data_IF_324891058926
#
_entry.id   IF_324891058926
#
_cell.length_a   1.000
_cell.length_b   1.000
_cell.length_c   1.000
_cell.angle_alpha   90.00
_cell.angle_beta   90.00
_cell.angle_gamma   90.00
#
_symmetry.space_group_name_H-M   'P 1'
#
loop_
_entity.id
_entity.type
_entity.pdbx_description
1 polymer ?
#
# COMPACT_ATOMS: atom_id res chain seq x y z
N UNK A 1 -78.00 -2.24 66.38
CA UNK A 1 -76.31 -2.63 66.44
C UNK A 1 -75.76 -3.78 66.62
N UNK A 2 -74.76 -3.72 65.46
CA UNK A 2 -73.67 -4.00 65.00
C UNK A 2 -73.20 -5.11 66.10
N UNK A 3 -72.56 -6.26 65.95
CA UNK A 3 -71.64 -6.62 65.72
C UNK A 3 -71.45 -8.19 65.24
N UNK A 4 -70.48 -7.98 64.13
CA UNK A 4 -69.23 -9.20 63.42
C UNK A 4 -69.45 -10.31 63.86
N UNK A 5 -69.72 -11.37 63.13
CA UNK A 5 -69.38 -12.78 63.51
C UNK A 5 -68.15 -13.22 62.95
N UNK A 6 -67.37 -13.94 64.13
CA UNK A 6 -66.53 -14.68 63.60
C UNK A 6 -64.80 -14.98 63.30
N UNK A 7 -64.27 -15.09 64.35
CA UNK A 7 -62.42 -15.54 64.25
C UNK A 7 -62.27 -16.51 64.86
N UNK A 8 -61.83 -17.15 64.50
CA UNK A 8 -60.86 -18.73 64.99
C UNK A 8 -59.66 -19.39 64.11
N UNK A 9 -58.51 -18.90 64.22
CA UNK A 9 -57.47 -19.98 64.05
C UNK A 9 -57.32 -20.93 63.49
N UNK A 10 -56.30 -21.62 62.61
CA UNK A 10 -54.80 -21.01 62.15
C UNK A 10 -54.02 -22.35 61.56
N UNK A 11 -53.54 -21.96 60.15
CA UNK A 11 -51.97 -22.22 60.14
C UNK A 11 -51.93 -22.22 58.65
N UNK A 12 -50.26 -21.45 58.71
CA UNK A 12 -49.29 -20.47 57.83
C UNK A 12 -49.09 -21.49 56.62
N UNK A 13 -48.86 -20.36 55.69
CA UNK A 13 -47.62 -20.32 55.29
C UNK A 13 -47.40 -19.12 54.01
N UNK A 14 -46.55 -18.62 54.09
CA UNK A 14 -45.37 -17.60 52.79
C UNK A 14 -46.61 -16.91 51.75
N UNK A 15 -45.83 -15.95 52.33
CA UNK A 15 -45.91 -14.34 50.75
C UNK A 15 -45.24 -14.78 49.89
N UNK A 16 -45.22 -14.23 48.91
CA UNK A 16 -45.43 -13.05 48.29
C UNK A 16 -44.99 -13.02 46.58
N UNK A 17 -45.94 -12.31 46.25
CA UNK A 17 -45.84 -11.15 45.43
C UNK A 17 -45.05 -10.93 44.20
N UNK A 18 -45.99 -10.76 43.38
CA UNK A 18 -45.48 -10.60 41.80
C UNK A 18 -44.84 -9.58 41.77
N UNK A 19 -44.20 -9.38 40.83
CA UNK A 19 -43.43 -7.68 40.16
C UNK A 19 -43.56 -8.73 39.07
N UNK A 20 -44.67 -8.04 37.72
CA UNK A 20 -44.65 -8.27 36.57
C UNK A 20 -43.20 -7.94 36.05
N UNK A 21 -42.63 -8.72 35.34
CA UNK A 21 -41.86 -8.95 34.46
C UNK A 21 -42.36 -8.46 33.13
N UNK A 22 -41.74 -7.34 32.37
CA UNK A 22 -41.79 -6.79 31.32
C UNK A 22 -41.42 -7.97 30.10
N UNK A 23 -41.80 -8.33 28.93
CA UNK A 23 -41.45 -9.43 28.32
C UNK A 23 -40.09 -8.67 27.81
N UNK A 24 -39.33 -9.87 27.99
CA UNK A 24 -38.02 -9.59 26.97
C UNK A 24 -37.86 -9.33 25.67
N UNK A 25 -37.56 -8.64 25.17
CA UNK A 25 -38.06 -8.25 23.45
C UNK A 25 -37.39 -9.74 23.27
N UNK A 26 -37.93 -10.85 22.66
CA UNK A 26 -36.84 -11.58 21.41
C UNK A 26 -35.85 -11.08 21.16
N UNK A 27 -34.85 -11.57 21.34
CA UNK A 27 -33.64 -11.34 20.66
C UNK A 27 -33.32 -11.45 19.36
N UNK A 28 -33.56 -10.64 18.29
CA UNK A 28 -32.96 -10.48 17.31
C UNK A 28 -31.88 -10.66 16.68
N UNK A 29 -31.29 -11.56 15.93
CA UNK A 29 -29.87 -11.99 15.83
C UNK A 29 -29.38 -10.40 15.35
N UNK A 30 -28.16 -10.29 15.70
CA UNK A 30 -27.60 -8.65 15.50
C UNK A 30 -26.97 -9.88 14.13
N UNK A 31 -26.88 -8.17 13.13
CA UNK A 31 -26.43 -8.58 11.74
C UNK A 31 -25.50 -7.32 11.41
N UNK A 32 -24.30 -7.54 10.50
CA UNK A 32 -23.54 -6.65 9.95
C UNK A 32 -23.60 -6.72 8.70
N UNK A 33 -23.99 -5.96 7.59
CA UNK A 33 -23.40 -6.21 6.69
C UNK A 33 -22.85 -4.33 5.47
N UNK A 34 -22.03 -5.28 5.34
CA UNK A 34 -21.03 -3.95 4.23
C UNK A 34 -21.12 -4.02 3.18
N UNK A 35 -21.51 -2.78 2.27
CA UNK A 35 -22.24 -2.80 1.04
C UNK A 35 -21.20 -1.71 0.52
N UNK A 36 -21.62 -1.26 -1.07
CA UNK A 36 -20.99 -0.14 -1.70
C UNK A 36 -21.72 1.68 -1.17
N UNK A 37 -23.21 1.40 -0.39
CA UNK A 37 -24.01 2.05 0.34
C UNK A 37 -23.29 2.69 1.71
N UNK A 38 -22.99 1.31 2.65
CA UNK A 38 -22.68 1.98 3.48
C UNK A 38 -22.65 0.63 4.70
N UNK A 39 -22.49 0.48 5.88
CA UNK A 39 -22.67 -0.01 6.75
C UNK A 39 -23.73 -0.18 7.39
N UNK A 40 -24.64 -1.62 7.18
CA UNK A 40 -25.98 -1.62 7.86
C UNK A 40 -25.39 -2.28 9.25
N UNK A 41 -26.03 -1.97 9.72
CA UNK A 41 -26.07 -2.75 11.50
C UNK A 41 -27.48 -2.67 11.84
N UNK A 42 -28.04 -4.19 12.09
CA UNK A 42 -29.47 -4.22 12.40
C UNK A 42 -30.44 -3.49 11.73
N UNK A 43 -30.24 -3.97 9.97
CA UNK A 43 -31.00 -2.97 9.15
C UNK A 43 -30.82 -1.30 8.93
N UNK A 44 -30.25 -0.30 9.93
CA UNK A 44 -29.81 0.90 9.78
C UNK A 44 -28.78 0.64 9.20
N UNK A 45 -29.00 1.93 7.89
CA UNK A 45 -27.71 1.59 6.87
C UNK A 45 -26.59 3.21 7.90
N UNK A 46 -25.61 2.61 7.93
CA UNK A 46 -24.65 3.75 8.13
C UNK A 46 -23.66 4.22 6.33
N UNK A 47 -23.87 5.38 6.51
CA UNK A 47 -23.33 6.28 5.19
C UNK A 47 -22.16 6.40 5.63
N UNK A 48 -22.12 6.90 6.43
CA UNK A 48 -20.84 7.50 7.87
C UNK A 48 -20.82 6.98 8.69
N UNK A 49 -19.83 6.29 8.69
CA UNK A 49 -19.41 5.71 10.39
C UNK A 49 -18.62 6.99 11.53
N UNK A 50 -19.85 7.16 11.90
CA UNK A 50 -19.67 7.80 13.40
C UNK A 50 -19.13 7.47 14.75
N UNK A 51 -18.90 7.75 15.37
CA UNK A 51 -19.00 7.63 17.23
C UNK A 51 -20.43 7.57 17.56
N UNK A 52 -21.24 8.64 17.60
CA UNK A 52 -22.89 8.92 18.07
C UNK A 52 -23.47 8.04 17.29
N UNK A 53 -23.05 7.89 16.17
CA UNK A 53 -24.04 6.66 15.17
C UNK A 53 -24.17 5.40 15.50
N UNK A 54 -22.55 4.89 15.89
CA UNK A 54 -22.68 3.64 16.40
C UNK A 54 -23.01 3.12 18.03
N UNK A 55 -22.81 4.51 18.59
CA UNK A 55 -23.05 4.24 19.87
C UNK A 55 -24.57 4.24 20.17
N UNK A 56 -24.96 5.17 19.47
CA UNK A 56 -26.68 4.63 19.12
C UNK A 56 -27.25 3.24 18.86
N UNK A 57 -26.24 2.86 18.09
CA UNK A 57 -26.79 1.43 17.53
C UNK A 57 -26.17 0.19 18.84
N UNK A 58 -24.84 0.38 19.59
CA UNK A 58 -24.13 -0.54 19.80
C UNK A 58 -24.58 -0.12 21.76
N UNK A 59 -24.71 0.38 21.99
CA UNK A 59 -24.79 1.02 23.02
C UNK A 59 -23.58 1.74 23.40
N UNK A 60 -23.59 1.69 24.90
CA UNK A 60 -22.26 2.66 25.82
C UNK A 60 -20.91 1.84 25.64
N UNK A 61 -20.13 2.81 24.63
CA UNK A 61 -18.63 2.49 24.59
C UNK A 61 -17.93 2.53 25.50
N UNK A 62 -16.54 2.11 25.74
CA UNK A 62 -15.49 2.25 26.74
C UNK A 62 -14.29 3.47 25.97
N UNK A 63 -13.91 4.39 25.82
CA UNK A 63 -12.85 5.23 25.35
C UNK A 63 -11.54 4.64 25.79
N UNK A 64 -11.01 4.22 25.15
CA UNK A 64 -9.11 4.04 25.37
C UNK A 64 -8.15 4.74 24.48
N UNK A 65 -7.60 6.23 25.46
CA UNK A 65 -6.72 6.96 25.04
C UNK A 65 -5.44 6.54 24.21
N UNK A 66 -4.73 6.61 23.02
CA UNK A 66 -3.47 6.62 22.62
C UNK A 66 -2.32 6.53 23.80
N UNK A 67 -1.72 5.97 24.29
CA UNK A 67 -0.15 6.64 25.24
C UNK A 67 0.20 7.37 24.99
N UNK A 68 0.74 7.86 23.68
CA UNK A 68 1.06 9.14 23.50
C UNK A 68 -0.20 9.79 22.58
N UNK A 69 -0.31 11.69 22.86
CA UNK A 69 -1.66 11.70 22.03
C UNK A 69 -1.16 12.25 20.53
N UNK A 70 0.05 12.50 20.16
CA UNK A 70 0.80 12.37 18.96
C UNK A 70 1.99 12.15 18.43
N UNK A 71 2.32 11.39 17.37
CA UNK A 71 3.37 10.82 16.84
C UNK A 71 4.91 12.45 17.36
N UNK A 72 5.93 11.98 16.71
CA UNK A 72 7.15 12.70 16.32
C UNK A 72 7.00 13.92 15.27
N UNK A 73 6.01 13.74 14.39
CA UNK A 73 5.78 14.81 13.88
C UNK A 73 4.91 15.68 14.00
N UNK A 74 4.25 15.26 14.88
CA UNK A 74 2.85 16.14 15.74
C UNK A 74 1.42 15.76 15.14
N UNK A 75 1.67 14.61 14.40
CA UNK A 75 0.16 14.07 13.69
C UNK A 75 -0.63 13.16 14.94
N UNK A 76 -2.14 13.64 15.58
CA UNK A 76 -2.89 13.27 16.52
C UNK A 76 -2.77 12.05 16.64
N UNK A 77 -2.99 10.74 17.43
CA UNK A 77 -2.88 9.67 17.64
C UNK A 77 -4.55 8.81 17.15
N UNK A 78 -4.66 8.59 16.88
CA UNK A 78 -6.21 7.85 17.42
C UNK A 78 -6.69 7.05 18.67
N UNK A 79 -7.59 7.62 19.19
CA UNK A 79 -8.22 6.67 20.48
C UNK A 79 -8.90 5.34 19.88
N UNK A 80 -9.11 4.76 20.59
CA UNK A 80 -10.31 3.18 20.37
C UNK A 80 -11.40 3.72 21.42
N UNK A 81 -12.57 3.33 20.77
CA UNK A 81 -13.61 3.85 21.32
C UNK A 81 -14.37 2.12 21.29
N UNK A 82 -14.80 1.99 22.37
CA UNK A 82 -14.46 -0.40 22.29
C UNK A 82 -16.03 -0.43 22.87
N UNK A 83 -16.97 -1.12 22.29
CA UNK A 83 -18.26 -1.75 22.67
C UNK A 83 -18.22 -3.14 22.85
N UNK A 84 -17.49 -3.36 24.08
CA UNK A 84 -17.23 -4.70 24.58
C UNK A 84 -18.81 -5.80 24.41
N UNK A 85 -19.64 -5.60 24.51
CA UNK A 85 -20.63 -6.41 24.65
C UNK A 85 -21.01 -6.96 22.88
N UNK A 86 -20.33 -5.84 21.94
CA UNK A 86 -20.75 -5.86 20.46
C UNK A 86 -19.66 -6.88 19.92
N UNK A 87 -18.28 -7.08 20.62
CA UNK A 87 -17.01 -7.25 19.82
C UNK A 87 -16.90 -6.51 18.67
N UNK A 88 -16.92 -5.29 18.99
CA UNK A 88 -16.68 -4.18 17.97
C UNK A 88 -16.11 -2.80 18.33
N UNK A 89 -14.97 -2.58 17.95
CA UNK A 89 -14.21 -1.25 17.70
C UNK A 89 -13.77 -0.64 16.79
N UNK A 90 -14.12 0.92 17.43
CA UNK A 90 -13.50 1.85 16.05
C UNK A 90 -12.16 2.89 16.91
N UNK A 91 -11.45 3.04 15.41
CA UNK A 91 -10.53 4.51 15.96
C UNK A 91 -11.30 5.76 15.94
N UNK A 92 -10.62 6.45 16.20
CA UNK A 92 -11.53 8.14 16.14
C UNK A 92 -9.99 9.38 16.36
N UNK A 93 -10.17 10.13 15.68
CA UNK A 93 -9.01 11.02 16.10
C UNK A 93 -9.57 12.39 16.66
N UNK A 94 -10.87 12.69 16.57
CA UNK A 94 -11.51 14.01 17.05
C UNK A 94 -12.82 13.54 17.76
N UNK A 95 -12.73 12.23 17.98
CA UNK A 95 -14.21 11.61 18.76
C UNK A 95 -15.77 11.51 17.98
N UNK A 96 -15.37 11.74 16.98
CA UNK A 96 -16.57 11.92 15.42
C UNK A 96 -16.77 11.00 14.92
N UNK A 97 -15.53 11.14 14.41
CA UNK A 97 -15.68 10.00 12.70
C UNK A 97 -14.99 9.09 13.10
N UNK A 98 -15.24 7.86 12.87
CA UNK A 98 -14.96 6.38 12.93
C UNK A 98 -13.52 6.74 11.74
N UNK A 99 -12.31 6.18 11.68
CA UNK A 99 -11.40 5.75 10.80
C UNK A 99 -11.44 4.51 10.09
N UNK A 100 -11.61 3.12 11.18
CA UNK A 100 -11.67 1.71 10.98
C UNK A 100 -12.83 1.17 12.10
N UNK A 101 -13.49 0.30 11.59
CA UNK A 101 -14.17 -0.37 12.61
C UNK A 101 -14.01 -1.92 12.45
N UNK A 102 -13.44 -2.50 13.39
CA UNK A 102 -13.08 -3.73 13.86
C UNK A 102 -14.30 -4.49 14.29
N UNK A 103 -14.87 -5.97 13.83
CA UNK A 103 -15.38 -6.67 14.62
C UNK A 103 -14.87 -8.08 14.08
N UNK A 104 -14.58 -8.58 15.81
CA UNK A 104 -14.27 -10.06 16.29
C UNK A 104 -15.38 -11.11 15.78
N UNK A 105 -15.28 -11.90 14.84
CA UNK A 105 -16.08 -12.26 13.88
C UNK A 105 -15.81 -13.62 14.50
N UNK A 106 -14.96 -14.36 15.10
CA UNK A 106 -14.84 -15.89 15.64
C UNK A 106 -14.23 -15.60 16.73
N UNK A 107 -14.20 -17.00 17.83
CA UNK A 107 -13.30 -16.87 18.96
C UNK A 107 -12.41 -17.67 18.75
N UNK A 108 -11.06 -17.15 18.68
CA UNK A 108 -9.85 -17.56 18.32
C UNK A 108 -8.66 -17.85 19.74
N UNK A 109 -8.82 -18.41 20.19
CA UNK A 109 -7.76 -18.76 21.87
C UNK A 109 -6.63 -18.33 21.66
N UNK A 110 -5.94 -18.53 20.77
CA UNK A 110 -4.13 -17.95 20.22
C UNK A 110 -4.27 -16.52 20.48
N UNK A 111 -5.54 -15.72 19.31
CA UNK A 111 -5.49 -14.79 19.31
C UNK A 111 -5.48 -13.40 20.84
N UNK A 112 -6.65 -14.25 21.42
CA UNK A 112 -7.65 -14.02 22.43
C UNK A 112 -6.97 -13.82 23.75
N UNK A 113 -5.49 -15.29 23.84
CA UNK A 113 -4.51 -14.73 24.93
C UNK A 113 -3.83 -13.66 24.76
N UNK A 114 -3.73 -13.08 23.82
CA UNK A 114 -2.56 -12.07 23.29
C UNK A 114 -3.38 -10.85 23.20
N UNK A 115 -4.51 -10.40 22.72
CA UNK A 115 -5.48 -9.58 23.37
C UNK A 115 -5.78 -9.64 24.40
N UNK A 116 -6.21 -9.87 25.42
CA UNK A 116 -6.74 -10.67 26.89
C UNK A 116 -5.52 -9.42 27.86
N UNK A 117 -4.78 -9.17 27.37
CA UNK A 117 -3.27 -8.38 27.78
C UNK A 117 -3.73 -6.93 27.46
N UNK A 118 -4.35 -6.82 26.56
CA UNK A 118 -4.29 -5.35 25.71
C UNK A 118 -5.93 -4.96 26.11
N UNK A 119 -5.89 -3.77 26.45
CA UNK A 119 -7.00 -2.52 26.89
C UNK A 119 -7.65 -2.04 25.36
N UNK A 120 -7.02 -2.49 24.28
CA UNK A 120 -7.53 -1.72 22.86
C UNK A 120 -8.31 -2.82 22.69
N UNK A 121 -8.46 -4.23 23.13
CA UNK A 121 -9.65 -4.96 22.18
C UNK A 121 -10.95 -5.19 22.84
N UNK A 122 -11.97 -5.46 22.46
CA UNK A 122 -13.36 -5.84 23.32
C UNK A 122 -13.07 -7.05 23.67
N UNK A 123 -14.26 -7.18 25.20
CA UNK A 123 -14.05 -8.45 26.26
C UNK A 123 -14.75 -9.66 25.42
N UNK A 124 -15.50 -9.54 24.35
CA UNK A 124 -16.05 -10.86 23.45
C UNK A 124 -15.89 -10.55 22.29
N UNK A 125 -16.44 -11.55 21.72
CA UNK A 125 -16.94 -11.84 20.08
C UNK A 125 -18.23 -11.22 19.53
N UNK A 126 -18.27 -10.79 18.29
CA UNK A 126 -19.61 -10.53 17.85
C UNK A 126 -21.06 -11.29 17.69
N UNK A 127 -21.97 -11.23 18.64
CA UNK A 127 -22.47 -11.97 18.84
C UNK A 127 -23.51 -12.49 17.34
N UNK A 128 -23.16 -12.11 16.30
CA UNK A 128 -23.97 -11.60 15.13
C UNK A 128 -23.88 -12.22 13.76
N UNK A 129 -24.16 -12.13 12.86
CA UNK A 129 -24.16 -12.76 11.60
C UNK A 129 -23.09 -11.30 10.57
N UNK A 130 -21.66 -11.58 9.91
CA UNK A 130 -21.43 -10.62 9.66
C UNK A 130 -21.31 -10.82 8.07
N UNK A 131 -22.02 -10.02 7.35
CA UNK A 131 -22.11 -10.46 5.67
C UNK A 131 -21.01 -8.98 4.59
N UNK A 132 -20.86 -9.57 3.51
CA UNK A 132 -20.10 -8.12 2.79
C UNK A 132 -21.11 -8.50 1.28
N UNK A 133 -21.79 -7.30 0.95
CA UNK A 133 -23.17 -7.20 -0.06
C UNK A 133 -23.62 -8.80 0.07
N UNK A 134 -24.38 -9.19 1.13
CA UNK A 134 -24.97 -10.12 1.43
C UNK A 134 -24.26 -11.14 1.57
N UNK A 135 -23.07 -11.27 1.42
CA UNK A 135 -22.30 -12.74 1.07
C UNK A 135 -21.33 -12.99 2.46
N UNK A 136 -21.31 -14.53 2.85
CA UNK A 136 -20.07 -14.96 3.87
C UNK A 136 -18.93 -14.61 3.59
N UNK A 137 -17.52 -13.82 4.39
CA UNK A 137 -16.59 -13.22 3.63
C UNK A 137 -16.46 -13.65 3.00
N UNK A 138 -15.84 -15.29 2.76
CA UNK A 138 -15.38 -16.03 2.62
C UNK A 138 -15.78 -16.23 1.17
N UNK A 139 -17.03 -16.18 0.01
CA UNK A 139 -17.27 -15.67 -0.79
C UNK A 139 -16.93 -14.27 -1.46
N UNK A 140 -16.64 -13.18 -0.33
CA UNK A 140 -16.76 -11.91 -0.78
C UNK A 140 -15.32 -11.89 -1.38
N UNK A 141 -13.95 -12.59 -0.99
CA UNK A 141 -12.64 -12.37 -1.64
C UNK A 141 -12.80 -13.48 -2.96
N UNK A 142 -11.72 -12.64 -3.54
CA UNK A 142 -11.57 -13.18 -4.66
C UNK A 142 -10.64 -14.81 -4.87
N UNK A 143 -10.77 -15.64 -5.32
CA UNK A 143 -9.78 -16.61 -6.04
C UNK A 143 -8.32 -16.24 -5.80
N UNK A 144 -7.90 -14.59 -6.61
CA UNK A 144 -6.56 -14.58 -6.69
C UNK A 144 -6.19 -14.35 -5.09
N UNK A 145 -6.99 -13.38 -4.61
CA UNK A 145 -6.56 -13.48 -3.31
C UNK A 145 -6.00 -13.94 -2.07
N UNK A 146 -7.63 -15.50 -2.31
CA UNK A 146 -7.26 -16.62 -1.71
C UNK A 146 -6.11 -17.51 -1.51
N UNK A 147 -5.56 -17.78 -2.93
CA UNK A 147 -4.31 -18.10 -3.28
C UNK A 147 -2.81 -17.12 -2.64
N UNK A 148 -3.22 -15.79 -2.25
CA UNK A 148 -2.38 -15.21 -1.68
C UNK A 148 -2.34 -14.88 -0.38
N UNK A 149 -3.25 -15.85 0.45
CA UNK A 149 -3.54 -15.58 1.72
C UNK A 149 -2.41 -15.50 2.52
N UNK A 150 -2.16 -14.93 3.50
CA UNK A 150 -1.16 -14.48 4.67
C UNK A 150 -1.47 -14.41 5.95
N UNK A 151 -1.96 -13.13 6.51
CA UNK A 151 -1.78 -12.90 7.65
C UNK A 151 -3.72 -12.17 7.54
N UNK A 152 -4.14 -11.91 6.62
CA UNK A 152 -5.22 -11.45 6.32
C UNK A 152 -5.73 -11.13 4.91
N UNK A 153 -6.37 -11.58 4.28
CA UNK A 153 -7.28 -10.77 2.99
C UNK A 153 -8.17 -9.91 2.71
N UNK A 154 -7.78 -9.01 1.80
CA UNK A 154 -8.79 -7.60 1.60
C UNK A 154 -9.60 -7.69 0.86
N UNK A 155 -10.90 -7.43 0.74
CA UNK A 155 -12.00 -7.45 -0.63
C UNK A 155 -12.76 -5.47 -0.68
N UNK A 156 -12.79 -4.87 -1.93
CA UNK A 156 -12.99 -3.45 -2.15
C UNK A 156 -14.63 -3.76 -2.27
N UNK A 157 -15.36 -3.14 -1.41
CA UNK A 157 -16.90 -2.91 -1.52
C UNK A 157 -17.29 -0.91 -1.45
N UNK A 158 -17.35 -0.71 -3.35
CA UNK A 158 -17.35 0.86 -3.24
C UNK A 158 -16.16 1.51 -2.51
N UNK A 159 -16.39 2.17 -1.60
CA UNK A 159 -15.46 3.15 -1.55
C UNK A 159 -14.48 2.70 -0.42
N UNK A 160 -15.40 1.41 0.09
CA UNK A 160 -14.51 0.96 1.47
C UNK A 160 -13.58 -0.43 1.36
N UNK A 161 -12.85 -0.57 2.06
CA UNK A 161 -12.02 -1.95 2.10
C UNK A 161 -12.45 -2.63 3.58
N UNK A 162 -12.70 -4.23 3.23
CA UNK A 162 -12.75 -4.92 4.07
C UNK A 162 -11.65 -5.67 4.09
N UNK A 163 -10.54 -5.32 5.49
CA UNK A 163 -9.56 -6.69 5.71
C UNK A 163 -10.13 -7.70 6.84
N UNK A 164 -10.11 -8.99 6.34
CA UNK A 164 -10.30 -10.24 6.82
C UNK A 164 -9.00 -11.24 7.50
N UNK A 165 -9.23 -11.12 9.00
CA UNK A 165 -7.54 -11.17 9.54
C UNK A 165 -8.11 -12.74 9.56
N UNK A 166 -6.96 -13.90 9.24
CA UNK A 166 -7.18 -15.26 8.90
C UNK A 166 -7.00 -15.61 10.55
N UNK A 167 -8.04 -16.63 10.88
CA UNK A 167 -7.94 -16.84 12.29
C UNK A 167 -5.99 -17.74 12.73
N UNK A 168 -5.74 -17.59 13.81
CA UNK A 168 -4.48 -18.24 14.37
C UNK A 168 -4.47 -19.41 14.63
N UNK A 169 -5.50 -19.87 14.80
CA UNK A 169 -6.04 -21.52 15.14
C UNK A 169 -5.88 -22.66 14.24
N UNK A 170 -7.01 -21.86 13.19
CA UNK A 170 -7.29 -22.75 11.90
C UNK A 170 -6.34 -22.46 10.83
N UNK A 171 -5.91 -21.58 10.57
CA UNK A 171 -5.28 -20.87 9.38
C UNK A 171 -3.95 -20.67 10.08
N UNK A 172 -3.30 -19.91 11.08
CA UNK A 172 -1.99 -19.95 11.16
C UNK A 172 -0.92 -20.33 10.48
N UNK A 173 -1.36 -21.24 9.99
CA UNK A 173 0.26 -22.46 9.46
C UNK A 173 0.95 -21.54 8.61
N UNK A 174 -0.56 -20.58 7.51
CA UNK A 174 -0.13 -20.03 6.31
C UNK A 174 0.84 -18.84 6.66
N UNK A 175 0.83 -18.03 8.01
CA UNK A 175 1.57 -17.31 8.34
C UNK A 175 2.81 -17.46 8.37
N UNK A 176 3.13 -18.69 9.00
CA UNK A 176 4.77 -19.50 10.11
C UNK A 176 5.36 -20.37 8.54
N UNK A 177 4.32 -20.27 7.57
CA UNK A 177 5.39 -20.57 6.10
C UNK A 177 6.27 -20.29 5.93
N UNK A 178 7.29 -20.95 5.40
CA UNK A 178 8.68 -20.52 4.61
C UNK A 178 8.21 -19.77 3.06
N UNK A 179 8.51 -19.09 2.84
CA UNK A 179 8.90 -18.15 1.53
C UNK A 179 8.55 -19.37 0.24
N UNK A 180 9.80 -20.22 0.29
CA UNK A 180 9.46 -20.84 -1.05
C UNK A 180 8.32 -21.78 -1.04
N UNK A 181 8.07 -22.96 -0.26
CA UNK A 181 6.53 -22.84 0.15
C UNK A 181 5.57 -22.82 0.23
N UNK A 182 5.59 -21.42 0.74
CA UNK A 182 4.37 -20.47 0.48
C UNK A 182 4.04 -20.24 -0.76
N UNK A 183 5.20 -19.89 -1.55
CA UNK A 183 5.14 -19.58 -2.99
C UNK A 183 4.56 -20.91 -4.06
N UNK A 184 5.07 -22.01 -3.54
CA UNK A 184 4.28 -23.28 -4.49
C UNK A 184 2.99 -23.41 -4.18
N UNK A 185 2.62 -23.51 -2.79
CA UNK A 185 1.20 -23.63 -2.43
C UNK A 185 0.52 -22.64 -2.89
N UNK A 186 0.60 -21.26 -3.19
CA UNK A 186 0.55 -20.08 -3.91
C UNK A 186 -0.10 -20.28 -5.16
N UNK A 187 0.90 -20.70 -6.35
CA UNK A 187 0.81 -21.11 -7.39
C UNK A 187 -0.50 -22.51 -7.62
N UNK A 188 -0.16 -23.59 -6.93
CA UNK A 188 -0.76 -24.98 -6.72
C UNK A 188 -2.23 -24.36 -6.02
N UNK A 189 -2.25 -23.53 -5.55
CA UNK A 189 -3.75 -22.51 -5.19
C UNK A 189 -4.59 -23.35 -3.68
N UNK A 190 -3.18 -24.19 -3.13
CA UNK A 190 -3.48 -25.33 -2.01
C UNK A 190 -3.81 -24.04 -0.58
N UNK A 191 -3.28 -23.08 -0.66
CA UNK A 191 -3.32 -22.12 0.06
C UNK A 191 -4.96 -21.53 0.60
N UNK A 192 -5.17 -21.79 -0.77
CA UNK A 192 -6.92 -20.77 -0.39
C UNK A 192 -8.30 -22.52 -0.40
N UNK A 193 -7.29 -23.47 -0.48
CA UNK A 193 -8.05 -24.63 -0.16
C UNK A 193 -7.50 -24.90 1.74
N UNK A 194 -7.05 -24.21 2.04
CA UNK A 194 -6.63 -23.78 3.86
C UNK A 194 -7.68 -23.63 4.33
N UNK A 195 -7.51 -21.93 3.60
CA UNK A 195 -8.89 -20.90 3.88
C UNK A 195 -10.33 -21.47 4.03
N UNK A 196 -10.29 -22.28 3.06
CA UNK A 196 -11.96 -22.79 2.56
C UNK A 196 -12.58 -23.90 3.09
N UNK A 197 -11.49 -24.89 3.92
CA UNK A 197 -11.49 -26.15 5.02
C UNK A 197 -11.55 -25.36 6.25
N UNK A 198 -11.37 -24.26 6.97
CA UNK A 198 -11.52 -24.06 8.02
C UNK A 198 -13.33 -23.24 8.36
N UNK A 199 -13.71 -24.21 9.78
CA UNK A 199 -14.84 -23.51 9.73
C UNK A 199 -15.02 -21.98 10.51
N UNK A 200 -13.85 -21.52 10.42
CA UNK A 200 -13.76 -19.62 11.05
C UNK A 200 -12.82 -19.25 10.46
N UNK A 201 -12.53 -19.29 9.41
CA UNK A 201 -11.06 -18.76 8.38
C UNK A 201 -11.03 -17.64 9.27
N UNK A 202 -11.87 -16.73 9.31
CA UNK A 202 -11.62 -15.53 9.97
C UNK A 202 -11.79 -15.20 11.17
N UNK A 203 -11.27 -14.57 11.65
CA UNK A 203 -11.32 -14.03 13.30
C UNK A 203 -11.61 -13.28 13.75
N UNK A 204 -11.32 -11.87 12.48
CA UNK A 204 -11.62 -10.47 12.90
C UNK A 204 -11.62 -9.59 11.65
N UNK A 205 -12.95 -8.90 10.99
CA UNK A 205 -12.92 -8.20 9.99
C UNK A 205 -12.64 -6.52 10.27
N UNK A 206 -11.70 -5.77 9.21
CA UNK A 206 -12.04 -4.15 9.92
C UNK A 206 -11.94 -3.76 8.74
N UNK A 207 -13.02 -2.64 8.66
CA UNK A 207 -13.51 -2.23 7.26
C UNK A 207 -13.12 -0.44 7.47
N UNK A 208 -12.35 -0.15 6.80
CA UNK A 208 -11.47 1.44 6.63
C UNK A 208 -12.28 1.90 5.21
N UNK A 209 -12.53 3.43 5.42
CA UNK A 209 -12.75 4.25 4.49
C UNK A 209 -11.90 4.58 3.74
N UNK A 210 -11.44 3.92 2.52
CA UNK A 210 -10.83 4.40 1.36
C UNK A 210 -11.50 5.36 0.62
N UNK A 211 -10.71 7.00 1.49
CA UNK A 211 -11.28 7.53 -0.10
C UNK A 211 -9.69 8.05 -0.84
N UNK A 212 -10.19 7.64 -2.15
CA UNK A 212 -8.60 7.18 -2.80
C UNK A 212 -7.74 8.54 -2.94
N UNK A 213 -6.96 8.26 -2.64
CA UNK A 213 -5.90 9.51 -2.08
C UNK A 213 -5.89 10.45 -4.16
N UNK A 214 -6.47 11.82 -3.95
CA UNK A 214 -6.87 12.59 -5.02
C UNK A 214 -5.24 12.35 -5.97
N UNK A 215 -5.30 12.10 -6.93
CA UNK A 215 -4.21 11.82 -7.59
C UNK A 215 -3.48 13.28 -8.35
N UNK A 216 -2.43 13.61 -7.89
CA UNK A 216 -1.88 14.14 -8.14
C UNK A 216 -1.54 14.66 -9.30
N UNK A 217 -1.59 16.28 -9.98
CA UNK A 217 -1.78 16.18 -11.54
C UNK A 217 -0.41 16.18 -11.37
N UNK A 218 0.78 16.53 -12.62
CA UNK A 218 1.89 16.43 -12.95
C UNK A 218 2.11 17.52 -12.37
N UNK A 219 3.20 17.93 -12.34
CA UNK A 219 3.72 19.77 -12.18
C UNK A 219 3.83 20.44 -13.32
N UNK A 220 4.64 18.86 -14.55
CA UNK A 220 4.76 20.27 -15.28
C UNK A 220 6.44 20.11 -15.37
N UNK A 221 6.97 20.04 -14.31
CA UNK A 221 8.24 20.19 -14.21
C UNK A 221 9.31 19.74 -15.15
N UNK A 222 9.29 18.14 -15.33
CA UNK A 222 9.72 17.47 -16.55
C UNK A 222 9.51 17.45 -17.97
N UNK A 223 8.77 18.73 -17.95
CA UNK A 223 8.22 18.75 -19.60
C UNK A 223 9.52 19.57 -19.98
N UNK A 224 9.99 18.92 -21.25
CA UNK A 224 11.21 19.14 -21.89
C UNK A 224 10.69 20.49 -22.62
N UNK A 225 11.44 21.23 -22.88
CA UNK A 225 11.10 22.69 -23.90
C UNK A 225 11.49 22.31 -25.03
N UNK A 226 11.03 23.34 -25.84
CA UNK A 226 11.70 23.11 -27.07
C UNK A 226 12.78 23.93 -27.59
N UNK A 227 13.66 23.40 -28.05
CA UNK A 227 14.93 23.79 -28.15
C UNK A 227 14.78 24.90 -29.12
N UNK A 228 15.26 26.44 -28.88
CA UNK A 228 15.65 27.71 -29.03
C UNK A 228 17.15 27.97 -29.98
N UNK A 229 18.05 26.77 -29.87
CA UNK A 229 19.30 26.75 -30.88
C UNK A 229 19.30 25.52 -31.13
N UNK A 230 20.61 25.05 -32.10
CA UNK A 230 20.56 24.07 -32.77
C UNK A 230 20.96 22.96 -31.33
N UNK A 231 20.75 21.60 -32.13
CA UNK A 231 21.11 20.45 -31.04
C UNK A 231 21.92 19.82 -31.59
N UNK A 232 22.34 18.50 -30.10
CA UNK A 232 23.01 17.99 -31.21
C UNK A 232 22.63 16.41 -31.03
N UNK A 233 22.93 15.81 -32.29
CA UNK A 233 21.89 14.54 -32.96
C UNK A 233 23.04 13.49 -32.81
N UNK A 234 22.47 12.34 -31.87
CA UNK A 234 23.10 11.16 -31.49
C UNK A 234 22.47 10.20 -32.43
N UNK A 235 23.55 8.99 -32.73
CA UNK A 235 23.02 7.93 -33.95
C UNK A 235 22.83 6.63 -32.62
N UNK A 236 24.27 6.89 -31.54
CA UNK A 236 24.79 6.35 -30.45
C UNK A 236 23.62 6.71 -29.12
N UNK A 237 22.69 5.99 -28.85
CA UNK A 237 21.87 6.27 -27.52
C UNK A 237 22.73 6.12 -26.33
N UNK A 238 23.68 5.04 -26.40
CA UNK A 238 24.75 5.27 -24.96
C UNK A 238 25.61 6.56 -25.03
N UNK A 239 26.49 6.35 -26.34
CA UNK A 239 26.64 7.58 -26.32
C UNK A 239 26.78 9.08 -26.01
N UNK A 240 25.39 8.77 -26.28
CA UNK A 240 24.57 10.04 -25.82
C UNK A 240 24.28 10.30 -24.09
N UNK A 241 24.66 9.40 -23.87
CA UNK A 241 23.97 9.28 -22.34
C UNK A 241 25.15 9.85 -21.66
N UNK A 242 26.52 9.13 -22.20
CA UNK A 242 28.02 9.45 -21.80
C UNK A 242 27.79 11.14 -22.32
N UNK A 243 27.41 11.72 -22.78
CA UNK A 243 27.66 12.96 -22.57
C UNK A 243 26.40 13.65 -21.77
N UNK A 244 25.46 13.24 -21.40
CA UNK A 244 24.45 14.28 -20.49
C UNK A 244 25.46 13.11 -19.33
N UNK A 245 25.49 12.59 -19.06
CA UNK A 245 26.24 12.60 -17.57
C UNK A 245 27.46 13.30 -17.60
N UNK A 246 28.38 13.50 -18.48
CA UNK A 246 29.49 14.79 -18.22
C UNK A 246 28.97 16.13 -18.15
N UNK A 247 28.02 16.42 -18.99
CA UNK A 247 26.83 17.72 -18.94
C UNK A 247 26.40 18.03 -17.60
N UNK A 248 25.49 17.09 -17.66
CA UNK A 248 24.20 16.89 -17.05
C UNK A 248 24.55 17.06 -15.19
N UNK A 249 25.77 15.98 -14.73
CA UNK A 249 25.70 15.18 -13.53
C UNK A 249 27.08 15.80 -13.04
N UNK A 250 28.08 15.79 -13.94
CA UNK A 250 30.19 16.51 -13.76
C UNK A 250 29.61 17.71 -14.08
N UNK A 251 29.59 18.77 -15.02
CA UNK A 251 29.55 19.86 -15.35
C UNK A 251 28.53 20.89 -14.88
N UNK A 252 27.34 20.53 -14.68
CA UNK A 252 26.07 20.88 -14.28
C UNK A 252 25.74 21.83 -15.08
N UNK A 253 26.19 21.97 -16.65
CA UNK A 253 25.83 22.43 -17.80
C UNK A 253 24.42 22.32 -18.55
N UNK A 254 23.82 21.05 -18.12
CA UNK A 254 23.00 20.81 -18.81
C UNK A 254 21.37 20.50 -17.87
N UNK A 255 20.37 21.28 -18.29
CA UNK A 255 19.42 21.66 -17.04
C UNK A 255 18.08 20.76 -17.62
N UNK A 256 17.18 20.23 -16.60
CA UNK A 256 17.35 19.83 -15.47
C UNK A 256 17.95 18.73 -15.31
N UNK A 257 18.83 18.66 -13.85
CA UNK A 257 19.61 17.72 -13.86
C UNK A 257 18.27 16.44 -13.08
N UNK A 258 18.25 15.48 -14.21
CA UNK A 258 17.47 14.12 -13.63
C UNK A 258 17.22 13.35 -12.68
N UNK A 259 16.13 13.42 -11.93
CA UNK A 259 16.08 12.21 -10.96
C UNK A 259 14.60 11.21 -11.38
N UNK A 260 15.22 9.95 -11.24
CA UNK A 260 14.41 8.78 -11.37
C UNK A 260 12.94 9.08 -10.39
N UNK A 261 13.48 9.27 -9.33
CA UNK A 261 12.58 8.76 -8.41
C UNK A 261 11.30 10.32 -7.90
N UNK A 262 11.83 11.29 -8.52
CA UNK A 262 11.63 12.45 -8.26
C UNK A 262 10.59 12.31 -9.70
N UNK A 263 11.19 11.89 -10.59
CA UNK A 263 10.34 12.15 -11.85
C UNK A 263 9.22 11.11 -11.88
N UNK A 264 9.11 9.86 -11.34
CA UNK A 264 8.14 8.70 -11.20
C UNK A 264 6.70 9.01 -10.39
N UNK A 265 7.28 9.92 -8.94
CA UNK A 265 6.02 10.67 -8.73
C UNK A 265 5.61 11.59 -9.11
N UNK A 266 5.76 12.28 -10.30
CA UNK A 266 5.52 13.17 -10.43
C UNK A 266 4.51 13.27 -12.21
N UNK A 267 4.26 11.80 -12.52
CA UNK A 267 3.33 11.69 -13.67
C UNK A 267 2.10 11.72 -13.36
N UNK A 268 1.54 12.16 -12.21
CA UNK A 268 0.32 11.97 -11.80
C UNK A 268 -0.64 10.38 -11.80
N UNK A 269 -1.37 10.32 -12.46
CA UNK A 269 -2.04 9.19 -12.51
C UNK A 269 -1.20 7.93 -13.07
N UNK A 270 -0.10 8.40 -13.52
CA UNK A 270 0.48 7.27 -14.33
C UNK A 270 2.38 6.97 -13.61
N UNK A 271 1.80 7.84 -11.92
CA UNK A 271 3.22 7.57 -11.10
C UNK A 271 3.65 6.11 -10.82
N UNK A 272 4.51 5.47 -10.56
CA UNK A 272 5.44 4.27 -10.83
C UNK A 272 6.36 4.26 -9.75
N UNK A 273 7.29 2.62 -9.16
CA UNK A 273 7.73 2.38 -8.26
C UNK A 273 9.03 2.17 -9.68
N UNK A 274 10.12 3.48 -9.22
CA UNK A 274 11.02 3.21 -10.06
C UNK A 274 11.84 1.65 -9.90
N UNK A 275 12.00 0.94 -8.81
CA UNK A 275 12.61 -0.44 -8.33
C UNK A 275 11.77 -1.51 -8.70
N UNK A 276 10.08 -0.98 -9.24
CA UNK A 276 9.50 -2.41 -10.01
C UNK A 276 9.72 -2.83 -11.59
N UNK A 277 10.63 -2.30 -12.10
CA UNK A 277 11.23 -2.01 -13.38
C UNK A 277 12.39 -3.92 -13.44
N UNK A 278 13.05 -4.20 -12.12
CA UNK A 278 14.53 -4.66 -11.90
C UNK A 278 15.30 -4.37 -12.73
N UNK A 279 16.16 -5.15 -12.98
CA UNK A 279 17.11 -4.91 -13.81
C UNK A 279 17.02 -4.02 -15.42
N UNK A 280 16.03 -4.06 -15.65
CA UNK A 280 15.52 -3.45 -17.04
C UNK A 280 15.22 -1.62 -16.90
N UNK A 281 15.53 -1.41 -17.99
CA UNK A 281 15.71 0.16 -18.48
C UNK A 281 14.18 0.46 -18.50
N UNK A 282 13.69 1.83 -17.12
CA UNK A 282 12.67 2.52 -17.46
C UNK A 282 12.03 2.61 -18.43
N UNK A 283 11.02 2.91 -19.49
CA UNK A 283 10.74 3.00 -20.60
C UNK A 283 10.26 4.82 -20.78
N UNK A 284 10.03 5.21 -19.87
CA UNK A 284 9.37 6.64 -19.66
C UNK A 284 10.65 7.27 -19.31
N UNK A 285 11.81 7.22 -18.77
CA UNK A 285 12.78 7.56 -18.44
C UNK A 285 13.84 7.40 -19.81
N UNK A 286 13.86 6.00 -20.41
CA UNK A 286 14.50 6.25 -21.59
C UNK A 286 13.86 7.21 -22.68
N UNK A 287 12.64 7.11 -22.82
CA UNK A 287 12.19 8.08 -23.49
C UNK A 287 12.68 9.75 -23.09
N UNK A 288 12.39 9.86 -22.22
CA UNK A 288 12.87 11.59 -21.78
C UNK A 288 14.23 11.54 -22.30
N UNK A 289 15.19 10.80 -21.88
CA UNK A 289 16.86 11.39 -22.14
C UNK A 289 17.01 11.29 -23.59
N UNK A 290 16.12 10.15 -24.39
CA UNK A 290 15.69 10.24 -25.63
C UNK A 290 15.57 11.75 -26.68
N UNK A 291 14.95 12.20 -26.11
CA UNK A 291 14.24 13.61 -26.14
C UNK A 291 14.55 14.89 -25.81
N UNK A 292 15.63 14.77 -24.55
CA UNK A 292 16.39 15.88 -24.22
C UNK A 292 16.86 16.80 -24.96
N UNK A 293 16.77 17.69 -25.67
CA UNK A 293 17.51 19.22 -26.34
C UNK A 293 18.63 19.35 -25.63
N UNK A 294 20.54 18.48 -26.26
CA UNK A 294 21.36 19.12 -26.02
C UNK A 294 21.78 20.01 -26.89
N UNK A 295 22.73 21.29 -26.24
CA UNK A 295 22.13 22.59 -26.86
C UNK A 295 24.22 22.21 -27.73
N UNK A 296 24.18 22.67 -28.85
CA UNK A 296 25.28 22.32 -29.78
C UNK A 296 25.90 23.11 -29.36
N UNK A 297 26.53 24.31 -28.80
CA UNK A 297 27.66 25.00 -28.26
C UNK A 297 28.01 24.42 -26.90
N UNK A 298 27.18 23.30 -26.57
CA UNK A 298 28.06 22.05 -25.42
C UNK A 298 28.87 21.48 -25.23
N UNK A 299 28.88 21.13 -26.78
CA UNK A 299 29.72 19.98 -27.53
C UNK A 299 31.16 20.93 -27.24
N UNK A 300 31.60 22.33 -27.03
CA UNK A 300 33.17 22.79 -26.92
C UNK A 300 33.37 22.66 -25.51
N UNK A 301 32.44 22.06 -24.08
CA UNK A 301 32.99 21.75 -22.99
C UNK A 301 33.60 20.32 -22.49
N UNK A 302 33.39 19.12 -23.52
CA UNK A 302 33.67 17.84 -23.15
C UNK A 302 34.76 18.04 -23.72
N UNK A 303 35.84 18.15 -22.94
CA UNK A 303 37.48 17.55 -23.09
C UNK A 303 37.59 15.80 -22.72
N UNK A 304 37.23 15.65 -21.76
CA UNK A 304 37.27 14.27 -21.49
C UNK A 304 35.89 13.34 -21.23
N UNK A 305 35.99 12.56 -21.04
CA UNK A 305 34.87 10.99 -20.70
C UNK A 305 35.11 10.60 -19.80
N UNK A 306 33.74 10.04 -18.80
CA UNK A 306 34.49 8.88 -18.41
C UNK A 306 33.31 8.02 -18.05
N UNK A 307 33.78 6.98 -18.68
CA UNK A 307 32.56 5.59 -18.72
C UNK A 307 32.42 4.33 -17.43
N UNK A 308 32.04 4.70 -16.24
CA UNK A 308 32.29 3.75 -15.11
C UNK A 308 30.68 3.47 -14.99
N UNK A 309 30.73 2.03 -14.48
CA UNK A 309 29.08 1.88 -14.14
C UNK A 309 28.70 2.41 -12.74
N UNK A 310 29.71 3.31 -12.33
CA UNK A 310 28.64 3.69 -11.23
C UNK A 310 28.07 4.94 -11.73
N UNK A 311 28.33 5.40 -12.73
CA UNK A 311 27.95 6.71 -13.17
C UNK A 311 26.30 7.64 -13.20
N UNK A 312 26.18 8.15 -12.85
CA UNK A 312 24.85 8.41 -11.97
C UNK A 312 23.31 8.29 -13.14
N UNK A 313 23.78 8.61 -14.62
CA UNK A 313 22.87 8.42 -15.38
C UNK A 313 22.49 7.30 -15.56
N UNK A 314 23.61 6.06 -15.25
CA UNK A 314 22.92 4.60 -15.70
C UNK A 314 21.73 4.10 -14.31
N UNK A 315 22.18 4.32 -13.42
CA UNK A 315 20.97 3.86 -12.21
C UNK A 315 19.75 5.55 -12.37
N UNK A 316 19.72 6.14 -13.14
CA UNK A 316 18.60 6.62 -13.49
C UNK A 316 17.22 6.20 -14.56
N UNK A 317 18.26 5.36 -15.02
CA UNK A 317 17.81 4.45 -16.72
C UNK A 317 17.09 2.97 -15.72
N UNK A 318 18.49 2.35 -15.22
CA UNK A 318 17.98 1.21 -14.17
C UNK A 318 18.50 1.48 -13.30
N UNK A 319 17.60 1.96 -12.09
CA UNK A 319 18.37 1.96 -10.47
C UNK A 319 18.59 0.97 -10.01
N UNK A 320 18.08 0.00 -9.86
CA UNK A 320 19.34 -1.60 -9.54
C UNK A 320 20.36 -2.20 -10.80
N UNK A 321 20.93 -1.56 -11.47
CA UNK A 321 21.47 -1.96 -12.50
C UNK A 321 22.99 -2.57 -11.30
N UNK A 322 23.67 -3.53 -11.46
CA UNK A 322 24.80 -4.49 -10.94
C UNK A 322 25.64 -3.63 -11.66
N UNK A 323 25.80 -3.24 -13.31
CA UNK A 323 26.79 -2.96 -13.79
C UNK A 323 27.42 -3.87 -15.03
N UNK A 324 26.68 -5.25 -14.64
CA UNK A 324 27.03 -6.45 -14.88
C UNK A 324 26.68 -7.26 -16.58
N UNK A 325 25.58 -6.31 -17.25
CA UNK A 325 25.82 -6.51 -18.29
C UNK A 325 26.08 -5.52 -19.97
N UNK A 326 25.46 -5.44 -21.07
CA UNK A 326 25.95 -4.52 -21.92
C UNK A 326 24.91 -3.60 -22.31
N UNK A 327 23.80 -3.50 -21.50
CA UNK A 327 22.88 -2.25 -21.39
C UNK A 327 23.39 -0.52 -21.64
N UNK A 328 24.20 -0.42 -21.31
CA UNK A 328 25.45 0.76 -21.88
C UNK A 328 26.05 0.77 -22.65
N UNK A 329 26.76 -0.73 -23.44
CA UNK A 329 27.47 -0.38 -24.25
C UNK A 329 27.47 0.10 -25.50
N UNK A 330 28.61 1.33 -25.77
CA UNK A 330 28.28 1.82 -26.91
C UNK A 330 29.41 1.02 -27.88
N UNK A 331 28.76 0.12 -28.82
CA UNK A 331 28.88 -0.54 -29.92
C UNK A 331 29.97 0.07 -31.07
N UNK A 332 29.55 0.76 -31.10
CA UNK A 332 29.46 1.73 -32.55
C UNK A 332 29.64 3.39 -32.60
N UNK A 333 30.29 3.73 -33.14
CA UNK A 333 30.24 5.61 -32.94
C UNK A 333 30.50 5.63 -34.20
N UNK A 334 29.67 6.50 -35.33
CA UNK A 334 29.74 7.29 -36.26
C UNK A 334 30.63 8.49 -35.74
N UNK A 335 31.29 9.07 -37.53
CA UNK A 335 31.93 10.47 -37.56
C UNK A 335 31.17 11.28 -37.27
N UNK A 336 29.53 11.26 -37.49
CA UNK A 336 29.02 12.76 -37.44
C UNK A 336 28.46 12.43 -35.83
N UNK A 337 28.65 11.40 -34.72
CA UNK A 337 28.77 11.90 -33.17
C UNK A 337 29.77 12.48 -32.72
N UNK A 338 30.69 11.79 -33.50
CA UNK A 338 32.19 12.90 -33.04
C UNK A 338 32.27 14.14 -33.44
N UNK A 339 32.08 14.25 -34.48
CA UNK A 339 32.09 15.99 -35.07
C UNK A 339 32.02 17.41 -34.68
N UNK A 340 30.84 16.84 -33.49
CA UNK A 340 30.66 18.15 -32.68
C UNK A 340 31.54 18.29 -31.84
N UNK A 341 32.27 17.86 -31.21
CA UNK A 341 33.55 17.27 -30.05
C UNK A 341 34.46 17.98 -30.29
N UNK A 342 34.81 18.70 -30.80
CA UNK A 342 36.27 19.24 -31.23
C UNK A 342 37.47 19.23 -30.25
N UNK A 343 36.90 19.16 -28.56
CA UNK A 343 37.90 19.61 -27.97
C UNK A 343 37.99 18.22 -26.76
N UNK A 344 37.12 17.27 -27.69
CA UNK A 344 37.25 15.51 -26.81
C UNK A 344 38.82 15.53 -26.83
N UNK A 345 39.74 15.03 -26.08
CA UNK A 345 40.77 14.51 -25.95
C UNK A 345 41.07 12.89 -25.63
N UNK A 346 40.26 12.75 -24.39
CA UNK A 346 40.54 11.49 -23.83
C UNK A 346 38.98 10.73 -23.53
N UNK A 347 38.99 9.49 -23.40
CA UNK A 347 37.77 8.93 -22.86
C UNK A 347 38.66 7.72 -21.92
N UNK A 348 38.21 7.94 -20.67
CA UNK A 348 38.55 7.11 -19.75
C UNK A 348 37.31 5.77 -19.31
N UNK A 349 37.60 4.64 -20.00
CA UNK A 349 36.69 3.24 -20.21
C UNK A 349 36.95 2.86 -19.31
N UNK A 350 36.75 3.36 -17.84
CA UNK A 350 36.81 2.14 -16.50
C UNK A 350 35.53 1.15 -16.33
N UNK A 351 34.31 1.04 -16.72
CA UNK A 351 33.67 0.05 -16.78
C UNK A 351 33.37 -0.91 -18.35
N UNK A 352 34.72 -0.81 -18.73
CA UNK A 352 34.77 -1.23 -20.19
C UNK A 352 33.80 -1.12 -21.45
N UNK A 353 32.96 0.04 -21.37
CA UNK A 353 32.15 -0.19 -21.64
C UNK A 353 31.72 0.30 -23.40
N UNK A 354 33.52 0.16 -24.04
CA UNK A 354 33.54 0.76 -25.21
C UNK A 354 34.12 -0.50 -25.82
N UNK A 355 33.46 -1.05 -27.44
CA UNK A 355 33.04 -2.13 -28.12
C UNK A 355 34.18 -1.65 -28.96
N UNK A 356 34.74 -2.66 -29.75
CA UNK A 356 35.70 -2.70 -31.05
C UNK A 356 35.89 -1.41 -31.54
N UNK A 357 34.72 -1.73 -32.24
CA UNK A 357 34.67 -1.03 -33.52
C UNK A 357 34.30 0.71 -33.17
N UNK A 358 33.44 1.04 -31.82
CA UNK A 358 33.51 2.49 -30.94
C UNK A 358 35.11 2.85 -30.80
N UNK A 359 36.15 2.09 -30.31
CA UNK A 359 37.29 1.85 -30.15
C UNK A 359 38.06 2.43 -31.12
N UNK A 360 38.27 1.65 -32.35
CA UNK A 360 38.82 1.81 -33.50
C UNK A 360 38.11 3.56 -34.10
N UNK A 361 36.95 3.95 -34.11
CA UNK A 361 36.29 4.89 -34.32
C UNK A 361 36.90 6.69 -33.49
N UNK A 362 37.38 6.28 -32.36
CA UNK A 362 38.03 7.33 -31.31
C UNK A 362 39.47 7.04 -31.67
N UNK A 363 39.88 6.12 -32.36
CA UNK A 363 41.35 6.20 -32.45
C UNK A 363 41.55 6.92 -33.96
N UNK A 364 40.48 6.65 -35.02
CA UNK A 364 40.31 7.37 -36.53
C UNK A 364 40.53 9.08 -35.91
N UNK A 365 39.38 9.12 -34.89
CA UNK A 365 39.45 10.80 -34.22
C UNK A 365 40.38 11.48 -33.95
N UNK A 366 41.49 10.92 -33.64
CA UNK A 366 42.06 10.77 -32.66
C UNK A 366 42.22 11.25 -30.89
N UNK A 367 41.20 10.94 -30.74
CA UNK A 367 40.87 10.98 -29.40
C UNK A 367 41.75 9.34 -28.44
N UNK A 368 42.14 9.77 -27.47
CA UNK A 368 42.31 8.65 -26.67
C UNK A 368 41.40 7.45 -26.01
N UNK A 369 41.90 6.39 -25.56
CA UNK A 369 41.31 5.42 -24.76
C UNK A 369 42.46 4.85 -23.86
N UNK A 370 41.35 5.59 -22.59
CA UNK A 370 42.60 5.20 -21.45
C UNK A 370 42.00 3.74 -20.73
#
# INVERSE_FOLDING_TARGET
>A
MRETAVSEMQNQDGASGTRGVAPRSAGGSRAIDVSAAGVRIDGTLLELLTVPALTALLGTPRVEPPDEPTDANGSVRSSWVIWDESGIRATTKDGEQAGELSIELADDPVENEKRAASRFFPAGGFPGTFTIDGRPPIEAVSEEKLRKARAFLSTKVGQREAELFLSETECGEIRRMEFPEWYAKSESGELAEIVRSAAHPFSRASILHRVPKPVKKPSGKWKLQAATEPVLEFASFPFRLAIIQELMYEQELLEPRFDVHDFAQDQGAKSFDPHSFGDRMVPAVRSWFRRLPIPARLAESVETLVLDGGNDIYLQLIPLWDGEDDSFMIKTLKVEDLAPFTRLRTIEDIGGLLGPRARAALAAAGIAVE
#
